data_IF_366896027186
#
_entry.id   IF_366896027186
#
_cell.length_a   1.000
_cell.length_b   1.000
_cell.length_c   1.000
_cell.angle_alpha   90.00
_cell.angle_beta   90.00
_cell.angle_gamma   90.00
#
_symmetry.space_group_name_H-M   'P 1'
#
loop_
_entity.id
_entity.type
_entity.pdbx_description
1 polymer ?
#
# COMPACT_ATOMS: atom_id res chain seq x y z
N UNK A 1 7.38 -27.85 -2.90
CA UNK A 1 7.94 -26.28 -2.57
C UNK A 1 8.70 -25.69 -2.80
N UNK A 2 10.22 -26.22 -2.26
CA UNK A 2 11.34 -25.49 -2.56
C UNK A 2 12.05 -26.05 -4.06
N UNK A 3 11.64 -27.03 -5.00
CA UNK A 3 11.79 -27.10 -6.19
C UNK A 3 11.49 -26.01 -6.99
N UNK A 4 9.95 -25.66 -6.99
CA UNK A 4 9.27 -24.36 -7.51
C UNK A 4 9.90 -23.50 -7.94
N UNK A 5 10.11 -22.93 -5.96
CA UNK A 5 10.64 -21.84 -5.96
C UNK A 5 12.45 -21.53 -6.36
N UNK A 6 13.41 -22.79 -6.57
CA UNK A 6 14.85 -22.96 -7.02
C UNK A 6 14.58 -22.64 -8.26
N UNK A 7 13.50 -23.46 -9.37
CA UNK A 7 13.21 -23.46 -10.47
C UNK A 7 13.17 -21.43 -11.02
N UNK A 8 12.01 -21.14 -10.34
CA UNK A 8 11.85 -19.37 -11.08
C UNK A 8 13.06 -18.69 -10.19
N UNK A 9 13.94 -18.58 -9.48
CA UNK A 9 15.01 -18.23 -8.96
C UNK A 9 16.28 -18.21 -9.89
N UNK A 10 16.22 -19.60 -10.63
CA UNK A 10 17.04 -19.93 -11.96
C UNK A 10 16.65 -19.62 -13.01
N UNK A 11 15.31 -19.46 -13.37
CA UNK A 11 14.96 -18.58 -14.91
C UNK A 11 15.58 -17.11 -14.67
N UNK A 12 15.03 -16.50 -13.47
CA UNK A 12 15.51 -14.88 -13.63
C UNK A 12 16.88 -14.86 -13.33
N UNK A 13 18.11 -15.34 -12.72
CA UNK A 13 19.14 -15.16 -12.85
C UNK A 13 19.78 -15.57 -14.21
N UNK A 14 18.97 -16.47 -15.12
CA UNK A 14 19.14 -16.89 -16.47
C UNK A 14 18.86 -15.64 -17.15
N UNK A 15 17.78 -14.59 -16.93
CA UNK A 15 17.30 -14.15 -17.87
C UNK A 15 17.93 -12.58 -17.62
N UNK A 16 18.05 -12.83 -15.94
CA UNK A 16 18.13 -10.98 -15.72
C UNK A 16 20.11 -10.60 -15.10
N UNK A 17 20.77 -11.92 -14.44
CA UNK A 17 21.99 -12.64 -14.84
C UNK A 17 22.41 -11.54 -13.17
N UNK A 18 23.04 -10.69 -13.09
CA UNK A 18 24.02 -10.34 -11.91
C UNK A 18 23.05 -8.62 -11.18
N UNK A 19 22.02 -8.54 -12.65
CA UNK A 19 21.15 -7.43 -12.72
C UNK A 19 20.61 -7.43 -11.42
N UNK A 20 19.70 -8.77 -10.62
CA UNK A 20 19.10 -9.20 -10.04
C UNK A 20 19.53 -8.46 -8.64
N UNK A 21 20.91 -8.57 -8.27
CA UNK A 21 21.91 -7.98 -7.06
C UNK A 21 22.02 -6.67 -7.05
N UNK A 22 21.91 -6.19 -7.61
CA UNK A 22 22.37 -4.33 -8.43
C UNK A 22 20.83 -3.68 -7.17
N UNK A 23 21.35 -2.62 -6.74
CA UNK A 23 20.60 -1.82 -5.94
C UNK A 23 20.25 -0.71 -7.18
N UNK A 24 19.29 0.09 -6.72
CA UNK A 24 18.53 0.85 -7.64
C UNK A 24 19.28 2.19 -7.66
N UNK A 25 19.85 2.50 -6.49
CA UNK A 25 20.92 3.71 -6.08
C UNK A 25 22.22 3.54 -7.02
N UNK A 26 22.89 2.27 -6.75
CA UNK A 26 24.60 1.38 -7.65
C UNK A 26 24.13 1.38 -8.90
N UNK A 27 22.94 1.33 -9.70
CA UNK A 27 22.77 1.49 -11.30
C UNK A 27 22.13 2.79 -11.68
N UNK A 28 21.27 3.75 -10.66
CA UNK A 28 21.76 4.88 -11.19
C UNK A 28 22.93 5.85 -11.14
N UNK A 29 23.66 5.99 -10.50
CA UNK A 29 25.08 6.14 -10.42
C UNK A 29 25.98 5.73 -11.52
N UNK A 30 25.73 4.75 -11.84
CA UNK A 30 26.43 4.10 -12.98
C UNK A 30 26.19 4.69 -14.41
N UNK A 31 24.58 4.76 -14.58
CA UNK A 31 24.43 4.65 -15.79
C UNK A 31 23.87 6.09 -15.85
N UNK A 32 23.96 7.23 -14.99
CA UNK A 32 23.86 8.57 -14.98
C UNK A 32 24.59 9.42 -13.46
N UNK A 33 26.15 9.13 -14.05
CA UNK A 33 26.85 9.75 -13.05
C UNK A 33 26.71 11.17 -12.42
N UNK A 34 26.04 11.76 -13.26
CA UNK A 34 25.86 13.49 -12.95
C UNK A 34 24.66 13.70 -12.80
N UNK A 35 23.85 12.54 -12.37
CA UNK A 35 22.39 13.17 -12.24
C UNK A 35 22.35 14.28 -10.96
N UNK A 36 21.49 15.33 -11.93
CA UNK A 36 21.23 16.41 -10.55
C UNK A 36 20.13 15.74 -9.62
N UNK A 37 20.16 16.82 -8.56
CA UNK A 37 19.42 16.35 -7.48
C UNK A 37 18.04 16.47 -7.04
N UNK A 38 17.63 17.35 -8.18
CA UNK A 38 16.28 17.52 -8.36
C UNK A 38 15.46 16.24 -9.24
N UNK A 39 16.36 16.02 -10.20
CA UNK A 39 15.56 14.51 -10.89
C UNK A 39 16.26 13.33 -10.26
N UNK A 40 17.01 13.28 -9.18
CA UNK A 40 16.91 12.17 -8.41
C UNK A 40 15.61 12.12 -7.27
N UNK A 41 15.50 13.25 -6.98
CA UNK A 41 14.30 13.40 -5.97
C UNK A 41 13.12 13.15 -6.80
N UNK A 42 12.92 13.50 -8.39
CA UNK A 42 11.99 12.88 -9.01
C UNK A 42 11.95 11.86 -9.19
N UNK A 43 12.79 10.90 -9.29
CA UNK A 43 13.00 9.38 -9.51
C UNK A 43 12.07 9.13 -7.74
N UNK A 44 13.12 9.40 -7.00
CA UNK A 44 12.57 8.95 -5.40
C UNK A 44 11.19 9.28 -4.99
N UNK A 45 10.57 10.06 -5.72
CA UNK A 45 8.97 10.78 -5.42
C UNK A 45 8.45 9.77 -6.29
N UNK A 46 8.67 9.08 -6.61
CA UNK A 46 7.81 8.13 -7.87
C UNK A 46 8.24 6.97 -7.44
N UNK A 47 9.02 6.64 -7.07
CA UNK A 47 9.33 5.38 -6.01
C UNK A 47 8.48 5.06 -4.98
N UNK A 48 8.40 6.31 -4.09
CA UNK A 48 7.75 6.41 -3.16
C UNK A 48 5.94 6.40 -2.96
N UNK A 49 5.61 6.33 -4.73
CA UNK A 49 3.91 6.62 -4.16
C UNK A 49 3.86 4.79 -5.18
N UNK A 50 4.78 4.07 -5.46
CA UNK A 50 4.64 2.85 -6.21
C UNK A 50 5.23 1.96 -5.28
N UNK A 51 6.32 2.07 -4.76
CA UNK A 51 7.08 1.09 -3.71
C UNK A 51 7.02 1.29 -2.06
N UNK A 52 6.70 2.52 -1.67
CA UNK A 52 6.69 3.34 -0.37
C UNK A 52 7.84 3.39 -0.12
N UNK A 53 9.18 3.46 -0.98
CA UNK A 53 10.16 3.70 -0.84
C UNK A 53 10.95 4.37 -1.46
N UNK A 54 12.49 5.30 -1.08
CA UNK A 54 13.10 6.07 -2.13
C UNK A 54 14.22 4.63 -2.89
N UNK A 55 14.93 5.33 -3.80
CA UNK A 55 16.04 4.75 -4.85
C UNK A 55 17.40 3.56 -3.32
N UNK A 56 16.93 4.48 -2.25
CA UNK A 56 18.51 3.72 -1.30
C UNK A 56 18.05 2.42 -0.83
N UNK A 57 18.69 1.59 -1.50
CA UNK A 57 18.79 0.27 -0.70
C UNK A 57 17.58 -0.69 -1.53
N UNK A 58 16.76 -0.09 -2.36
CA UNK A 58 15.70 -1.15 -3.22
C UNK A 58 16.49 -1.73 -4.25
N UNK A 59 16.15 -3.14 -4.66
CA UNK A 59 16.45 -3.66 -5.70
C UNK A 59 16.15 -3.21 -7.28
N UNK A 60 17.39 -3.30 -8.17
CA UNK A 60 17.37 -2.74 -9.43
C UNK A 60 15.89 -3.23 -10.02
N UNK A 61 15.69 -4.55 -9.72
CA UNK A 61 14.41 -4.83 -10.57
C UNK A 61 12.54 -4.38 -9.84
N UNK A 62 12.85 -4.31 -8.63
CA UNK A 62 11.46 -3.64 -8.03
C UNK A 62 11.59 -1.87 -8.72
N UNK A 63 12.63 -1.41 -8.58
CA UNK A 63 12.84 0.15 -9.35
C UNK A 63 12.52 0.04 -10.68
N UNK A 64 13.19 -0.64 -11.27
CA UNK A 64 12.63 -1.18 -12.96
C UNK A 64 10.73 -1.22 -13.08
N UNK A 65 10.45 -1.89 -12.20
CA UNK A 65 9.02 -2.41 -11.91
C UNK A 65 7.92 -1.14 -11.51
N UNK A 66 8.44 -0.72 -10.67
CA UNK A 66 7.75 0.62 -10.07
C UNK A 66 7.96 1.79 -10.89
N UNK A 67 9.06 2.21 -11.67
CA UNK A 67 9.19 2.85 -12.72
C UNK A 67 8.51 2.40 -13.93
N UNK A 68 8.08 1.39 -14.37
CA UNK A 68 7.32 0.97 -15.60
C UNK A 68 5.69 1.57 -16.08
N UNK A 69 5.24 2.37 -14.98
CA UNK A 69 3.80 2.03 -14.57
C UNK A 69 3.52 3.42 -16.04
N UNK A 70 4.32 4.31 -16.23
CA UNK A 70 3.82 5.52 -17.13
C UNK A 70 4.21 5.01 -18.67
N UNK A 71 4.47 3.61 -18.71
CA UNK A 71 4.74 3.00 -20.22
C UNK A 71 3.18 1.88 -20.35
N UNK A 72 2.61 1.64 -19.38
CA UNK A 72 0.98 1.08 -19.59
C UNK A 72 0.36 2.37 -19.09
N UNK A 73 -1.32 1.94 -19.45
CA UNK A 73 -2.48 2.78 -19.39
C UNK A 73 -2.57 3.06 -18.02
N UNK A 74 -3.36 4.08 -17.86
CA UNK A 74 -3.75 4.69 -16.41
C UNK A 74 -5.12 4.69 -16.70
N UNK A 75 -5.94 4.07 -15.58
CA UNK A 75 -7.23 3.96 -15.81
C UNK A 75 -8.09 5.65 -14.56
N UNK A 76 -8.97 6.24 -14.71
CA UNK A 76 -9.51 6.75 -13.87
C UNK A 76 -11.50 5.88 -13.36
N UNK A 77 -10.87 5.55 -12.65
CA UNK A 77 -12.55 4.68 -11.88
C UNK A 77 -13.79 5.66 -11.67
N UNK A 78 -14.61 5.77 -12.56
CA UNK A 78 -15.69 6.77 -12.60
C UNK A 78 -16.58 6.06 -11.00
N UNK A 79 -16.66 6.99 -10.10
CA UNK A 79 -17.39 6.59 -9.20
C UNK A 79 -16.19 6.33 -7.44
N UNK A 80 -14.93 6.35 -8.41
CA UNK A 80 -13.84 6.30 -7.42
C UNK A 80 -13.18 4.85 -7.12
N UNK A 81 -12.27 4.38 -6.29
CA UNK A 81 -11.76 2.88 -6.15
C UNK A 81 -12.74 2.14 -5.08
N UNK A 82 -13.87 3.16 -4.71
CA UNK A 82 -15.24 2.30 -3.90
C UNK A 82 -15.77 1.47 -4.69
N UNK A 83 -15.85 2.34 -6.34
CA UNK A 83 -16.58 1.49 -7.13
C UNK A 83 -16.33 0.63 -7.80
N UNK A 84 -15.30 0.28 -7.73
CA UNK A 84 -14.36 -1.31 -8.24
C UNK A 84 -14.54 -2.18 -7.03
N UNK A 85 -14.37 -1.98 -5.76
CA UNK A 85 -14.76 -2.86 -4.81
C UNK A 85 -16.40 -3.46 -4.75
N UNK A 86 -17.45 -1.97 -4.94
CA UNK A 86 -18.59 -2.54 -5.19
C UNK A 86 -18.70 -3.60 -6.47
N UNK A 87 -18.40 -3.31 -7.73
CA UNK A 87 -18.22 -3.89 -8.47
C UNK A 87 -17.62 -5.63 -8.34
N UNK A 88 -16.52 -5.59 -8.02
CA UNK A 88 -15.95 -7.12 -7.69
C UNK A 88 -16.97 -7.89 -6.61
N UNK A 89 -17.19 -7.62 -5.52
CA UNK A 89 -18.25 -8.24 -4.64
C UNK A 89 -19.50 -8.07 -5.04
N UNK A 90 -20.27 -7.85 -6.36
CA UNK A 90 -21.25 -8.12 -6.32
C UNK A 90 -22.22 -9.43 -6.39
N UNK A 91 -21.85 -10.68 -6.94
CA UNK A 91 -21.83 -11.81 -6.60
C UNK A 91 -21.46 -12.72 -5.46
N UNK A 92 -20.75 -12.07 -4.35
CA UNK A 92 -19.81 -12.73 -3.16
C UNK A 92 -20.93 -12.59 -2.21
N UNK A 93 -20.63 -13.56 -1.86
CA UNK A 93 -21.44 -13.78 -0.28
C UNK A 93 -20.74 -13.20 0.52
N UNK A 94 -20.98 -11.76 1.10
CA UNK A 94 -20.04 -10.87 1.65
C UNK A 94 -20.50 -10.22 3.24
N UNK A 95 -20.11 -11.20 4.39
CA UNK A 95 -20.14 -11.03 5.61
C UNK A 95 -19.51 -9.66 6.37
N UNK A 96 -20.23 -8.73 6.55
CA UNK A 96 -20.53 -7.16 7.31
C UNK A 96 -20.50 -7.29 8.53
N UNK A 97 -19.68 -6.64 9.38
CA UNK A 97 -19.89 -6.32 10.89
C UNK A 97 -19.25 -7.30 11.69
N UNK A 98 -18.74 -8.09 11.33
CA UNK A 98 -18.35 -9.78 11.64
C UNK A 98 -16.88 -10.26 12.14
N UNK A 99 -16.29 -10.06 13.09
CA UNK A 99 -14.81 -10.39 13.17
C UNK A 99 -14.84 -11.82 13.48
N UNK A 100 -13.28 -12.48 12.89
CA UNK A 100 -13.11 -13.36 13.27
C UNK A 100 -12.07 -13.19 14.02
N UNK A 101 -12.50 -13.94 15.46
CA UNK A 101 -11.50 -13.94 17.11
C UNK A 101 -10.52 -14.36 16.83
N UNK A 102 -11.11 -16.20 16.06
CA UNK A 102 -9.93 -17.19 16.29
C UNK A 102 -10.15 -18.35 15.01
N UNK A 103 -8.81 -18.88 14.75
CA UNK A 103 -8.97 -19.66 14.08
C UNK A 103 -8.17 -20.78 14.61
N UNK A 104 -8.65 -22.46 14.77
CA UNK A 104 -8.28 -23.88 15.01
C UNK A 104 -8.39 -24.75 13.74
N UNK A 105 -7.10 -25.07 13.61
CA UNK A 105 -7.09 -26.07 12.56
C UNK A 105 -7.11 -27.42 13.15
N UNK A 106 -8.51 -28.56 12.55
CA UNK A 106 -8.82 -29.74 12.75
C UNK A 106 -8.93 -29.86 11.58
N UNK A 107 -8.08 -31.41 11.58
CA UNK A 107 -7.71 -31.97 10.92
C UNK A 107 -7.10 -31.76 9.04
N UNK A 108 -8.20 -31.85 8.25
CA UNK A 108 -8.23 -30.96 6.75
C UNK A 108 -8.85 -30.10 6.71
N UNK A 109 -9.62 -29.25 7.84
CA UNK A 109 -10.08 -27.92 8.04
C UNK A 109 -9.75 -27.15 9.20
N UNK A 110 -10.71 -26.16 8.79
CA UNK A 110 -10.62 -25.12 10.02
C UNK A 110 -11.74 -24.31 10.52
N UNK A 111 -11.92 -24.46 11.70
CA UNK A 111 -12.92 -23.96 12.54
C UNK A 111 -12.55 -22.30 13.03
N UNK A 112 -13.77 -21.56 12.22
CA UNK A 112 -13.40 -19.98 12.70
C UNK A 112 -14.31 -19.70 13.58
N UNK A 113 -14.03 -18.76 14.69
CA UNK A 113 -15.08 -18.29 15.44
C UNK A 113 -14.91 -16.65 15.27
N UNK A 114 -16.58 -16.34 14.89
CA UNK A 114 -16.06 -15.01 14.75
C UNK A 114 -17.59 -14.12 16.07
N UNK A 115 -17.22 -13.02 15.58
CA UNK A 115 -18.02 -12.15 16.36
C UNK A 115 -19.63 -12.42 16.69
N UNK A 116 -20.15 -13.53 15.76
CA UNK A 116 -21.45 -13.98 15.93
C UNK A 116 -21.45 -15.27 15.39
N UNK A 117 -21.00 -15.81 14.91
CA UNK A 117 -21.25 -17.36 14.27
C UNK A 117 -19.97 -18.14 14.39
N UNK A 118 -20.02 -19.38 14.31
CA UNK A 118 -19.29 -20.46 13.95
C UNK A 118 -18.93 -20.91 12.61
N UNK A 119 -17.83 -21.25 11.64
CA UNK A 119 -18.09 -21.73 10.58
C UNK A 119 -16.85 -22.93 10.07
N UNK A 120 -16.87 -23.53 9.67
CA UNK A 120 -15.84 -24.62 9.23
C UNK A 120 -15.91 -24.99 7.72
N UNK A 121 -14.34 -24.81 7.39
CA UNK A 121 -14.05 -24.87 6.02
C UNK A 121 -12.88 -25.00 5.96
N UNK A 122 -12.84 -25.89 4.66
CA UNK A 122 -11.57 -26.61 4.24
C UNK A 122 -10.46 -25.68 3.64
N UNK A 123 -10.70 -24.49 3.43
CA UNK A 123 -9.80 -23.61 2.97
C UNK A 123 -9.66 -22.47 3.48
N UNK A 124 -8.85 -21.31 3.94
CA UNK A 124 -9.00 -20.28 4.33
C UNK A 124 -7.59 -19.26 4.09
N UNK A 125 -8.24 -18.53 3.37
CA UNK A 125 -7.38 -17.42 2.64
C UNK A 125 -7.15 -16.50 3.62
N UNK A 126 -6.36 -15.54 4.07
CA UNK A 126 -5.80 -14.40 4.94
C UNK A 126 -5.63 -13.35 3.77
N UNK A 127 -6.45 -12.01 4.16
CA UNK A 127 -5.96 -11.10 3.51
C UNK A 127 -5.97 -9.73 5.03
N UNK A 128 -5.74 -10.53 6.07
CA UNK A 128 -4.62 -9.24 7.05
C UNK A 128 -3.51 -9.56 7.02
N UNK A 129 -2.94 -8.45 7.32
CA UNK A 129 -1.49 -8.38 7.44
C UNK A 129 -0.71 -9.35 7.86
N UNK A 130 0.00 -9.56 7.20
CA UNK A 130 0.86 -11.33 7.42
C UNK A 130 1.59 -11.23 9.00
N UNK A 131 1.87 -9.77 9.25
CA UNK A 131 2.83 -9.70 10.65
C UNK A 131 1.19 -9.95 11.94
N UNK A 132 0.45 -9.86 11.62
CA UNK A 132 -0.92 -10.00 12.47
C UNK A 132 -1.89 -11.05 12.59
N UNK A 133 -1.22 -11.74 11.46
CA UNK A 133 -1.66 -13.42 11.53
C UNK A 133 -2.08 -14.29 13.14
N UNK A 134 -0.45 -14.30 13.45
CA UNK A 134 -0.55 -14.89 14.24
C UNK A 134 -1.81 -14.83 15.98
N UNK A 135 -2.28 -13.75 15.74
CA UNK A 135 -3.06 -13.67 16.71
C UNK A 135 -4.40 -14.08 16.37
N UNK A 136 -4.89 -14.94 14.88
CA UNK A 136 -6.24 -15.28 14.98
C UNK A 136 -5.84 -16.62 15.19
N UNK A 137 -4.40 -17.34 15.62
CA UNK A 137 -4.46 -19.14 15.03
C UNK A 137 -4.34 -19.71 16.63
N UNK A 138 -5.34 -20.37 17.12
CA UNK A 138 -4.68 -21.40 18.51
C UNK A 138 -3.87 -22.52 18.38
N UNK A 139 -3.04 -23.11 17.16
CA UNK A 139 -1.94 -23.81 16.67
C UNK A 139 -0.74 -23.25 17.13
N UNK A 140 -0.31 -23.89 18.05
CA UNK A 140 1.14 -22.77 18.08
C UNK A 140 2.18 -23.00 16.73
N UNK A 141 1.91 -24.20 15.88
CA UNK A 141 3.10 -24.66 14.65
C UNK A 141 2.35 -23.21 13.98
N UNK A 142 1.15 -23.20 13.45
CA UNK A 142 1.20 -21.95 12.52
C UNK A 142 1.29 -20.73 13.06
N UNK A 143 1.04 -20.30 14.68
CA UNK A 143 1.57 -18.85 14.86
C UNK A 143 2.80 -18.48 14.91
N UNK A 144 3.57 -19.57 15.42
CA UNK A 144 5.67 -20.01 15.02
C UNK A 144 5.62 -19.88 13.45
N UNK A 145 4.66 -19.86 12.68
CA UNK A 145 5.21 -19.63 11.17
C UNK A 145 4.82 -17.64 10.96
N UNK A 146 3.78 -17.28 11.46
CA UNK A 146 3.41 -16.48 11.35
C UNK A 146 4.21 -15.32 11.98
N UNK A 147 5.22 -15.29 13.42
CA UNK A 147 5.98 -14.83 14.18
C UNK A 147 7.40 -14.54 13.68
N UNK A 148 7.35 -15.39 12.66
CA UNK A 148 8.53 -15.04 11.58
C UNK A 148 8.49 -13.42 10.51
N UNK A 149 7.26 -13.01 10.24
CA UNK A 149 6.65 -12.11 9.32
C UNK A 149 7.07 -10.87 10.65
N UNK A 150 7.90 -9.94 10.50
CA UNK A 150 8.05 -8.61 11.22
C UNK A 150 7.35 -7.31 10.70
N UNK A 151 6.61 -6.61 11.51
CA UNK A 151 5.84 -5.38 11.26
C UNK A 151 6.69 -4.96 10.54
N UNK A 152 5.88 -3.96 9.34
CA UNK A 152 6.65 -2.63 8.66
C UNK A 152 6.02 -1.77 8.97
N UNK A 153 6.89 -0.29 9.69
CA UNK A 153 6.48 1.28 10.25
C UNK A 153 6.03 2.31 9.20
N UNK A 154 6.04 1.87 7.57
CA UNK A 154 5.43 2.40 6.57
C UNK A 154 4.55 3.02 7.18
N UNK A 155 4.04 3.97 6.99
CA UNK A 155 2.20 4.92 6.76
C UNK A 155 2.34 5.44 6.04
N UNK A 156 1.00 5.98 5.94
CA UNK A 156 0.54 7.70 5.26
C UNK A 156 -0.26 8.84 6.32
N UNK A 157 0.64 9.79 5.86
CA UNK A 157 -0.41 10.90 6.22
C UNK A 157 -1.19 11.10 4.84
N UNK A 158 -2.17 11.44 4.91
CA UNK A 158 -3.28 12.01 3.87
C UNK A 158 -4.17 12.68 4.36
N UNK A 159 -4.84 13.93 3.19
CA UNK A 159 -5.70 14.89 3.39
C UNK A 159 -6.61 14.49 2.97
N UNK A 160 -7.85 14.66 2.76
CA UNK A 160 -8.94 14.47 2.01
C UNK A 160 -9.64 15.79 2.04
N UNK A 161 -10.10 16.59 0.97
CA UNK A 161 -10.61 18.20 0.63
C UNK A 161 -11.61 17.81 -0.68
N UNK A 162 -12.78 18.97 -0.39
CA UNK A 162 -13.39 19.24 -1.59
C UNK A 162 -13.34 20.78 -1.66
N UNK A 163 -13.16 20.45 -2.99
CA UNK A 163 -12.30 22.07 -3.56
C UNK A 163 -13.18 22.36 -4.24
N UNK A 164 -13.82 23.66 -4.48
CA UNK A 164 -14.79 24.78 -5.28
C UNK A 164 -14.29 25.36 -5.76
N UNK A 165 -13.76 25.46 -7.30
CA UNK A 165 -13.21 26.20 -8.48
C UNK A 165 -14.04 25.70 -10.16
N UNK A 166 -13.70 26.70 -10.47
CA UNK A 166 -13.94 26.49 -12.19
C UNK A 166 -12.58 26.63 -13.15
N UNK A 167 -11.73 26.21 -12.09
CA UNK A 167 -9.84 25.99 -12.80
C UNK A 167 -10.36 24.34 -13.25
N UNK A 168 -9.61 24.24 -14.39
CA UNK A 168 -9.64 23.01 -14.64
C UNK A 168 -8.38 22.43 -14.14
N UNK A 169 -8.57 21.36 -13.37
CA UNK A 169 -7.54 20.46 -13.00
C UNK A 169 -7.15 19.18 -13.91
N UNK A 170 -5.82 19.13 -13.31
CA UNK A 170 -5.77 17.64 -13.85
C UNK A 170 -5.58 16.44 -12.95
N UNK A 171 -5.82 15.18 -13.31
CA UNK A 171 -6.40 14.19 -12.40
C UNK A 171 -5.29 13.83 -11.09
N UNK A 172 -3.70 14.20 -12.01
CA UNK A 172 -2.67 14.16 -10.61
C UNK A 172 -1.77 15.30 -10.95
N UNK A 173 -1.28 15.33 -9.70
CA UNK A 173 0.31 16.16 -9.47
C UNK A 173 1.15 15.57 -8.57
N UNK A 174 2.38 15.45 -8.85
CA UNK A 174 3.49 15.18 -7.63
C UNK A 174 3.92 16.57 -7.24
N UNK A 175 3.76 16.38 -6.24
CA UNK A 175 4.62 18.19 -6.00
C UNK A 175 5.88 17.28 -4.87
N UNK A 176 6.80 18.61 -5.51
CA UNK A 176 8.35 17.69 -4.61
C UNK A 176 8.58 19.55 -4.03
N UNK A 177 9.28 19.19 -3.03
CA UNK A 177 9.46 20.32 -2.02
C UNK A 177 10.78 20.75 -1.67
N UNK A 178 11.47 21.63 -1.35
CA UNK A 178 12.45 21.77 -1.00
C UNK A 178 13.17 21.34 0.49
N UNK A 179 12.17 20.93 1.29
CA UNK A 179 12.18 20.66 2.67
C UNK A 179 11.41 19.51 2.83
N UNK A 180 11.60 18.65 3.87
CA UNK A 180 10.38 17.43 4.18
C UNK A 180 9.66 17.61 5.08
N UNK A 181 8.44 17.18 4.43
CA UNK A 181 7.41 17.33 5.15
C UNK A 181 7.24 17.02 6.47
N UNK A 182 6.38 17.64 7.81
CA UNK A 182 6.79 17.72 8.97
C UNK A 182 5.92 16.69 9.23
N UNK A 183 6.46 15.82 10.28
CA UNK A 183 6.11 14.44 10.60
C UNK A 183 5.92 13.29 9.52
N UNK A 184 6.58 13.25 8.28
CA UNK A 184 6.96 12.64 6.99
C UNK A 184 8.21 12.00 6.73
N UNK A 185 8.20 11.08 6.22
CA UNK A 185 9.68 10.61 5.54
C UNK A 185 10.23 11.11 4.45
N UNK A 186 9.29 12.14 3.77
CA UNK A 186 9.04 12.45 2.18
C UNK A 186 9.42 14.26 2.20
N UNK A 187 9.72 14.95 1.39
CA UNK A 187 9.65 16.35 0.84
C UNK A 187 8.85 16.33 -0.39
N UNK A 188 7.66 15.16 -0.64
CA UNK A 188 7.13 15.53 -2.05
C UNK A 188 5.25 14.92 -1.16
N UNK A 189 4.52 15.01 -1.88
CA UNK A 189 2.85 14.62 -1.79
C UNK A 189 2.40 14.37 -3.53
N UNK A 190 1.68 13.69 -3.08
CA UNK A 190 0.63 13.12 -4.27
C UNK A 190 -0.67 13.53 -4.18
N UNK A 191 -1.02 14.34 -5.20
CA UNK A 191 -2.51 14.70 -5.50
C UNK A 191 -3.24 13.92 -6.46
N UNK A 192 -4.37 13.43 -6.24
CA UNK A 192 -5.38 12.46 -6.84
C UNK A 192 -6.39 13.58 -6.96
N UNK A 193 -6.97 14.26 -7.89
CA UNK A 193 -8.48 14.61 -8.16
C UNK A 193 -9.44 13.72 -8.92
N UNK A 194 -10.74 14.19 -8.46
CA UNK A 194 -11.60 13.21 -9.19
C UNK A 194 -11.82 14.59 -10.67
N UNK A 195 -12.90 13.58 -11.38
CA UNK A 195 -13.60 13.99 -12.60
C UNK A 195 -14.03 15.34 -11.68
N UNK A 196 -14.29 16.59 -12.74
CA UNK A 196 -15.28 17.17 -12.42
C UNK A 196 -16.90 16.48 -13.26
N UNK A 197 -17.01 15.44 -13.97
CA UNK A 197 -18.39 15.12 -14.64
C UNK A 197 -18.30 13.88 -13.78
N UNK A 198 -17.69 13.44 -13.06
CA UNK A 198 -18.02 12.15 -12.03
C UNK A 198 -18.93 12.37 -10.95
N UNK A 199 -20.48 12.30 -11.45
CA UNK A 199 -21.10 12.83 -10.18
C UNK A 199 -21.28 12.64 -9.26
N UNK A 200 -20.82 11.05 -8.41
CA UNK A 200 -20.35 10.51 -7.52
C UNK A 200 -19.73 11.05 -6.51
N UNK A 201 -18.08 11.74 -6.95
CA UNK A 201 -17.15 12.49 -6.38
C UNK A 201 -17.30 13.69 -6.46
N UNK A 202 -17.82 14.23 -7.55
CA UNK A 202 -17.31 16.11 -7.64
C UNK A 202 -18.73 16.54 -7.71
N UNK A 203 -20.02 16.02 -6.68
CA UNK A 203 -21.51 16.51 -6.70
C UNK A 203 -21.27 18.48 -6.17
N UNK A 204 -19.97 18.20 -5.48
CA UNK A 204 -20.03 20.16 -5.19
C UNK A 204 -18.42 20.21 -5.30
N UNK A 205 -18.02 20.13 -6.63
CA UNK A 205 -16.89 20.52 -6.82
C UNK A 205 -15.76 19.55 -6.72
N UNK A 206 -14.32 19.65 -6.94
CA UNK A 206 -13.14 18.52 -6.54
C UNK A 206 -13.36 17.89 -6.00
N UNK A 207 -13.62 16.20 -5.99
CA UNK A 207 -13.01 15.39 -4.35
C UNK A 207 -11.47 15.77 -4.70
N UNK A 208 -10.54 15.54 -4.02
CA UNK A 208 -9.15 15.92 -3.77
C UNK A 208 -8.48 15.06 -2.58
N UNK A 209 -7.99 13.98 -2.77
CA UNK A 209 -6.85 13.13 -2.20
C UNK A 209 -5.25 13.73 -2.32
N UNK A 210 -4.87 14.16 -1.35
CA UNK A 210 -3.29 14.47 -0.93
C UNK A 210 -2.73 13.37 -0.28
N UNK A 211 -1.57 12.78 -0.60
CA UNK A 211 -1.21 11.65 0.38
C UNK A 211 0.71 11.88 0.69
N UNK A 212 1.07 11.37 1.31
CA UNK A 212 2.76 11.61 1.62
C UNK A 212 2.95 10.57 2.60
N UNK A 213 4.17 10.11 2.18
CA UNK A 213 4.78 9.35 3.01
C UNK A 213 5.36 9.26 5.01
N UNK A 214 4.45 8.70 5.85
CA UNK A 214 4.69 8.73 7.21
C UNK A 214 5.55 7.43 7.79
N UNK A 215 5.66 7.38 9.19
CA UNK A 215 5.65 5.77 9.88
C UNK A 215 4.69 6.02 11.41
N UNK A 216 4.32 4.78 11.03
CA UNK A 216 3.11 4.90 12.24
C UNK A 216 4.14 5.33 13.59
N UNK A 217 5.23 4.67 14.19
CA UNK A 217 5.39 5.59 15.34
C UNK A 217 5.90 6.89 15.41
N UNK A 218 5.55 7.89 14.43
CA UNK A 218 5.78 9.00 14.49
C UNK A 218 4.61 9.70 15.53
N UNK A 219 3.20 8.97 15.50
CA UNK A 219 1.68 9.18 15.67
C UNK A 219 1.02 8.46 16.87
N UNK A 220 2.18 7.18 17.43
CA UNK A 220 2.09 6.71 18.46
C UNK A 220 2.74 7.37 20.22
N UNK A 221 1.98 7.18 21.08
CA UNK A 221 2.78 7.99 22.75
C UNK A 221 1.74 9.05 22.71
N UNK A 222 1.21 9.70 21.86
CA UNK A 222 0.81 11.08 21.72
C UNK A 222 -0.48 11.30 22.57
N UNK A 223 -0.44 12.14 23.92
CA UNK A 223 -1.80 12.60 24.15
C UNK A 223 -2.81 13.11 23.04
N UNK A 224 -3.87 13.08 23.33
CA UNK A 224 -4.94 13.46 22.35
C UNK A 224 -4.83 14.76 22.01
N UNK A 225 -4.28 16.02 22.58
CA UNK A 225 -3.76 17.33 22.37
C UNK A 225 -2.86 17.57 21.77
N UNK A 226 -1.74 16.32 22.38
CA UNK A 226 -0.16 17.02 21.10
C UNK A 226 -0.51 15.97 19.86
N UNK A 227 -1.32 15.18 19.46
CA UNK A 227 -1.98 14.44 18.65
C UNK A 227 -2.56 15.27 17.61
N UNK A 228 -3.75 16.08 18.13
CA UNK A 228 -4.38 17.01 17.09
C UNK A 228 -3.32 18.06 16.87
N UNK A 229 -2.54 18.69 17.75
CA UNK A 229 -1.87 19.67 17.25
C UNK A 229 -0.65 19.57 16.20
N UNK A 230 -0.52 18.05 16.04
CA UNK A 230 0.38 17.55 15.17
C UNK A 230 -0.08 17.32 13.85
N UNK A 231 -1.24 16.89 14.04
CA UNK A 231 -2.13 16.35 12.87
C UNK A 231 -2.46 17.90 12.13
N UNK A 232 -2.74 18.77 12.70
CA UNK A 232 -2.97 19.73 11.97
C UNK A 232 -1.70 20.74 11.21
N UNK A 233 -0.75 20.78 12.07
CA UNK A 233 0.58 21.30 11.67
C UNK A 233 0.50 20.65 10.50
N UNK A 234 0.82 19.13 10.28
CA UNK A 234 0.84 18.88 8.97
C UNK A 234 0.08 19.44 8.19
N UNK A 235 -0.99 19.16 8.18
CA UNK A 235 -2.28 18.89 7.28
C UNK A 235 -2.08 20.78 7.02
N UNK A 236 -2.26 21.78 7.56
CA UNK A 236 -1.85 23.27 7.28
C UNK A 236 -0.53 23.69 6.40
N UNK A 237 0.48 22.46 7.02
CA UNK A 237 1.61 22.51 5.65
C UNK A 237 1.50 22.51 4.25
N UNK A 238 1.08 21.38 4.50
CA UNK A 238 0.18 20.15 3.08
C UNK A 238 -0.52 21.27 1.97
N UNK A 239 -2.00 21.79 2.96
CA UNK A 239 -2.17 22.45 2.28
C UNK A 239 -2.05 23.94 1.67
N UNK A 240 -1.20 24.26 2.54
CA UNK A 240 -0.35 25.56 2.18
C UNK A 240 0.28 25.44 0.81
N UNK A 241 1.31 24.46 0.58
CA UNK A 241 1.98 23.94 -0.03
C UNK A 241 1.44 23.40 -1.42
N UNK A 242 0.26 22.91 -1.46
CA UNK A 242 -0.46 23.00 -2.10
C UNK A 242 -0.99 23.79 -2.82
N UNK A 243 -1.88 24.64 -2.08
CA UNK A 243 -1.97 26.06 -2.94
C UNK A 243 -0.94 27.34 -3.59
N UNK A 244 0.20 26.95 -2.99
CA UNK A 244 0.96 28.29 -3.61
C UNK A 244 1.36 27.71 -5.11
N UNK A 245 1.31 26.09 -5.60
CA UNK A 245 1.56 25.66 -6.71
C UNK A 245 0.47 25.78 -8.06
N UNK A 246 -1.01 26.69 -7.41
CA UNK A 246 -1.84 27.13 -8.25
C UNK A 246 -2.13 28.57 -7.98
N UNK A 247 -2.30 29.38 -8.94
CA UNK A 247 -2.20 30.75 -8.93
C UNK A 247 -3.84 31.35 -8.67
N UNK A 248 -4.60 30.94 -8.90
CA UNK A 248 -5.95 31.24 -8.80
C UNK A 248 -6.79 30.12 -7.70
N UNK A 249 -6.14 29.17 -6.72
CA UNK A 249 -6.89 28.68 -5.67
C UNK A 249 -5.99 29.26 -4.21
N UNK A 250 -7.59 29.36 -3.61
CA UNK A 250 -7.13 29.67 -2.36
C UNK A 250 -7.85 29.27 -1.10
N UNK A 251 -7.67 29.46 0.11
CA UNK A 251 -8.18 28.35 1.35
C UNK A 251 -9.62 28.60 1.26
N UNK A 252 -9.86 29.30 1.01
CA UNK A 252 -11.40 29.77 0.90
C UNK A 252 -12.15 28.57 -0.54
N UNK A 253 -11.81 28.31 -1.06
CA UNK A 253 -11.89 27.43 -1.83
C UNK A 253 -11.93 26.21 -1.44
N UNK A 254 -11.84 25.65 -0.71
CA UNK A 254 -11.71 24.77 0.44
C UNK A 254 -13.48 24.47 1.31
N UNK A 255 -14.24 23.68 0.80
CA UNK A 255 -15.20 23.36 1.20
C UNK A 255 -15.26 22.50 2.79
N UNK A 256 -14.25 21.57 2.26
CA UNK A 256 -14.56 20.12 3.62
C UNK A 256 -12.44 19.82 3.44
N UNK A 257 -12.56 19.58 4.65
CA UNK A 257 -11.05 18.88 5.02
C UNK A 257 -10.75 18.54 6.28
N UNK A 258 -10.19 17.21 6.31
CA UNK A 258 -9.42 16.28 7.10
C UNK A 258 -8.67 15.65 6.83
N UNK A 259 -8.12 14.88 7.94
CA UNK A 259 -6.53 14.29 7.42
C UNK A 259 -6.87 12.65 8.40
N UNK A 260 -5.77 12.03 7.48
CA UNK A 260 -5.97 10.76 8.10
C UNK A 260 -4.08 10.85 8.24
N UNK A 261 -4.21 9.61 9.88
CA UNK A 261 -3.11 9.17 10.23
C UNK A 261 -3.13 7.78 10.24
N UNK A 262 -2.42 7.25 10.50
CA UNK A 262 -1.51 5.56 11.41
C UNK A 262 -3.18 5.10 12.20
N UNK A 263 -3.24 6.45 13.31
CA UNK A 263 -3.86 5.86 14.13
C UNK A 263 -5.59 6.15 13.36
N UNK A 264 -5.85 7.09 12.61
CA UNK A 264 -7.00 7.01 11.49
C UNK A 264 -6.84 5.79 10.78
N UNK A 265 -6.31 4.71 10.49
CA UNK A 265 -6.21 3.93 10.03
C UNK A 265 -5.93 2.22 10.92
N UNK A 266 -5.87 2.67 11.71
CA UNK A 266 -6.00 1.91 12.75
C UNK A 266 -7.24 1.65 13.48
N UNK A 267 -7.80 3.09 13.64
CA UNK A 267 -9.55 2.95 14.17
C UNK A 267 -10.43 2.28 12.74
N UNK A 268 -10.28 2.59 12.02
CA UNK A 268 -10.99 1.53 10.40
C UNK A 268 -11.02 0.46 9.98
N UNK A 269 -9.81 0.07 9.75
CA UNK A 269 -8.88 -1.23 9.74
C UNK A 269 -8.40 -1.98 10.31
N UNK A 270 -7.93 -1.69 11.82
CA UNK A 270 -7.20 -2.29 12.37
C UNK A 270 -5.93 -2.02 12.64
N UNK A 271 -5.28 -1.73 11.62
CA UNK A 271 -3.76 -1.45 11.17
C UNK A 271 -3.45 -0.09 11.08
N UNK A 272 -1.86 -0.22 11.63
CA UNK A 272 -1.49 1.31 11.56
C UNK A 272 -0.44 1.49 10.29
N UNK A 273 -0.16 0.48 9.68
CA UNK A 273 0.82 0.38 8.44
C UNK A 273 0.08 0.41 7.48
N UNK A 274 0.17 0.59 6.20
CA UNK A 274 0.64 0.44 4.83
C UNK A 274 1.37 -0.07 4.14
N UNK A 275 0.63 -1.43 3.02
CA UNK A 275 1.89 -2.66 2.81
C UNK A 275 2.75 -3.43 3.57
N UNK A 276 3.51 -3.86 3.12
CA UNK A 276 4.51 -4.96 2.98
C UNK A 276 5.94 -4.25 3.57
N UNK A 277 6.90 -5.29 3.75
CA UNK A 277 8.46 -4.59 4.12
C UNK A 277 8.59 -4.12 1.75
N UNK A 278 9.57 -2.73 2.28
CA UNK A 278 9.89 -2.59 0.58
C UNK A 278 11.30 -3.84 0.23
N UNK A 279 11.08 -4.22 -0.79
CA UNK A 279 11.96 -4.96 -1.79
C UNK A 279 13.27 -4.62 -1.95
N UNK A 280 14.35 -4.86 -0.79
CA UNK A 280 15.64 -4.50 -1.51
C UNK A 280 16.38 -5.71 -2.07
N UNK A 281 17.46 -5.26 -2.61
CA UNK A 281 18.52 -6.39 -3.27
C UNK A 281 18.57 -7.26 -2.36
N UNK A 282 18.76 -7.43 -0.80
CA UNK A 282 18.62 -8.48 0.34
C UNK A 282 17.89 -9.40 0.18
N UNK A 283 16.80 -8.61 -0.03
CA UNK A 283 15.31 -9.14 0.76
C UNK A 283 14.42 -10.11 -0.17
N UNK A 284 15.13 -9.62 -1.57
CA UNK A 284 14.18 -10.03 -2.74
C UNK A 284 13.74 -11.51 -2.76
N UNK A 285 14.47 -12.32 -2.47
CA UNK A 285 13.97 -13.50 -2.28
C UNK A 285 12.74 -14.10 -0.89
N UNK A 286 12.89 -13.22 0.39
CA UNK A 286 12.32 -13.17 1.18
C UNK A 286 10.68 -12.80 1.04
N UNK A 287 10.26 -12.66 0.04
CA UNK A 287 9.06 -12.19 0.01
C UNK A 287 8.38 -12.83 0.89
N UNK A 288 7.09 -12.93 1.57
CA UNK A 288 6.12 -13.58 2.13
C UNK A 288 5.28 -14.17 0.42
N UNK A 289 5.38 -15.53 0.96
CA UNK A 289 4.21 -16.01 -0.10
C UNK A 289 2.72 -16.56 -0.07
N UNK A 290 2.21 -16.32 -1.44
CA UNK A 290 0.32 -16.41 -0.50
C UNK A 290 0.64 -18.34 -0.33
N UNK A 291 1.40 -19.02 -0.77
CA UNK A 291 1.31 -20.58 -0.05
C UNK A 291 1.81 -20.34 1.29
N UNK A 292 1.31 -21.13 2.20
CA UNK A 292 1.83 -21.54 3.46
C UNK A 292 2.17 -23.06 3.75
N UNK A 293 2.97 -23.90 4.53
CA UNK A 293 3.02 -25.42 4.98
C UNK A 293 2.03 -26.29 5.45
N UNK A 294 0.93 -25.51 5.40
CA UNK A 294 -0.28 -25.57 6.33
C UNK A 294 -1.53 -25.86 5.29
N UNK A 295 -1.75 -27.21 5.02
CA UNK A 295 -2.73 -27.32 3.74
C UNK A 295 -3.87 -26.86 4.15
N UNK A 296 -4.64 -26.44 3.32
CA UNK A 296 -5.66 -25.32 2.93
C UNK A 296 -5.95 -23.87 3.36
N UNK A 297 -4.56 -23.70 3.58
CA UNK A 297 -4.38 -22.37 4.40
C UNK A 297 -3.55 -21.41 3.47
N UNK A 298 -3.93 -19.90 3.09
CA UNK A 298 -2.94 -19.37 2.53
C UNK A 298 -3.58 -18.02 2.61
N UNK A 299 -2.48 -16.94 1.82
CA UNK A 299 -2.38 -15.29 1.96
C UNK A 299 -2.28 -15.03 0.66
N UNK A 300 -2.79 -13.26 0.95
CA UNK A 300 -3.32 -12.60 -0.05
C UNK A 300 -3.02 -11.17 0.90
N UNK A 301 -3.02 -10.15 -0.24
CA UNK A 301 -3.07 -8.77 -0.12
C UNK A 301 -1.53 -7.97 0.04
N UNK A 302 -1.67 -7.42 0.55
CA UNK A 302 -0.55 -5.96 0.27
C UNK A 302 0.77 -6.40 0.58
N UNK A 303 0.11 -7.43 2.05
CA UNK A 303 2.19 -7.27 2.73
C UNK A 303 2.37 -8.86 2.18
N UNK A 304 1.94 -9.50 1.10
CA UNK A 304 2.15 -10.67 0.63
C UNK A 304 2.98 -10.31 -0.74
N UNK A 305 3.32 -11.52 -2.14
CA UNK A 305 3.82 -11.47 -2.87
C UNK A 305 2.72 -10.66 -3.95
N UNK A 306 2.67 -10.13 -4.54
CA UNK A 306 3.37 -9.43 -4.97
C UNK A 306 3.61 -8.29 -4.63
N UNK A 307 3.21 -7.84 -3.19
CA UNK A 307 2.73 -6.66 -2.34
C UNK A 307 1.74 -5.77 -2.85
N UNK A 308 2.46 -4.35 -2.30
CA UNK A 308 1.83 -2.97 -2.34
C UNK A 308 0.98 -2.96 -3.14
N UNK A 309 0.06 -1.92 -3.03
CA UNK A 309 -0.87 -1.42 -4.23
C UNK A 309 -1.83 -2.03 -4.89
N UNK A 310 -2.89 -1.78 -5.55
CA UNK A 310 -3.73 -2.16 -6.27
C UNK A 310 -3.32 -3.41 -7.23
N UNK A 311 -2.38 -2.87 -8.10
CA UNK A 311 -1.75 -3.83 -9.41
C UNK A 311 -0.75 -4.83 -8.64
N UNK A 312 -0.26 -4.75 -7.46
CA UNK A 312 0.79 -5.82 -6.58
C UNK A 312 -0.34 -6.78 -6.19
N UNK A 313 -1.23 -6.35 -5.52
CA UNK A 313 -2.32 -6.96 -4.71
C UNK A 313 -3.39 -7.92 -5.85
N UNK A 314 -3.49 -7.69 -7.07
CA UNK A 314 -4.16 -7.84 -7.88
C UNK A 314 -3.15 -9.14 -8.43
N UNK A 315 -1.93 -8.58 -8.60
CA UNK A 315 -0.96 -9.75 -9.22
C UNK A 315 -0.74 -11.24 -8.57
N UNK A 316 -0.70 -10.76 -6.81
CA UNK A 316 -1.23 -11.50 -5.99
C UNK A 316 -2.06 -12.69 -6.17
N UNK A 317 -3.33 -12.16 -5.98
CA UNK A 317 -4.83 -12.53 -6.01
C UNK A 317 -4.75 -13.65 -7.68
N UNK A 318 -4.15 -13.53 -8.24
CA UNK A 318 -3.95 -14.25 -9.65
C UNK A 318 -2.87 -15.42 -9.50
N UNK A 319 -1.80 -15.20 -8.46
CA UNK A 319 -0.95 -16.25 -8.53
C UNK A 319 -2.10 -17.28 -7.56
N UNK A 320 -2.38 -16.82 -6.33
CA UNK A 320 -3.24 -17.42 -5.77
C UNK A 320 -4.33 -18.08 -6.33
N UNK A 321 -4.47 -17.83 -7.69
CA UNK A 321 -5.71 -18.37 -7.88
C UNK A 321 -5.46 -19.69 -9.20
N UNK A 322 -4.06 -19.57 -9.15
CA UNK A 322 -3.64 -20.56 -10.44
C UNK A 322 -3.06 -21.27 -9.02
N UNK A 323 -2.50 -21.38 -8.42
CA UNK A 323 -2.16 -22.08 -6.95
C UNK A 323 -3.53 -23.03 -6.68
N UNK A 324 -4.60 -22.45 -6.18
CA UNK A 324 -6.09 -23.10 -6.36
C UNK A 324 -6.48 -23.85 -7.09
N UNK A 325 -6.41 -23.35 -8.15
CA UNK A 325 -6.78 -24.44 -9.57
C UNK A 325 -5.72 -25.61 -10.09
N UNK A 326 -4.42 -25.41 -9.53
CA UNK A 326 -3.74 -26.48 -9.77
C UNK A 326 -3.72 -27.55 -8.44
N UNK A 327 -4.18 -27.21 -7.52
CA UNK A 327 -4.26 -28.41 -6.18
C UNK A 327 -6.24 -29.19 -6.14
N UNK A 328 -6.61 -28.40 -7.32
CA UNK A 328 -8.13 -28.77 -6.98
C UNK A 328 -8.32 -30.09 -8.69
#
# INVERSE_FOLDING_TARGET
>A
AYTKTSFCIAELIKEFGFMLFKTATGYINEVLPNISKEYKAFIDAQLLITLQTDSKDLSLLAMSLGLAYPFHKVFYPVGGMGQIIEDLLKDVNVQNKEQIISIKKEQNKYRLISTKDEYLASKVILNSAIFESSKLFLDENIKKYYDKFSFSDQSAFVVYLKLDTKEKLLHHYQIILKQNIPNCISNSFFVSISDINDEKLSHDGYSITISTHSKAIFWEGLTKDEYEAKKEFTQNFIIKEFLNNFENLKQENIKTLFSATSKTFYRYINRTNCGGKPITAKTIFQLPSCNTPFYGLYNVGDTVFAGQGWPGVAIGVNVLNKELNANS
#
